data_IF_409119861530
#
_entry.id   IF_409119861530
#
_cell.length_a   1.000
_cell.length_b   1.000
_cell.length_c   1.000
_cell.angle_alpha   90.00
_cell.angle_beta   90.00
_cell.angle_gamma   90.00
#
_symmetry.space_group_name_H-M   'P 1'
#
loop_
_entity.id
_entity.type
_entity.pdbx_description
1 polymer ?
#
# COMPACT_ATOMS: atom_id res chain seq x y z
N UNK A 1 16.59 15.23 -19.09
CA UNK A 1 15.08 14.94 -18.65
C UNK A 1 14.43 14.39 -17.36
N UNK A 2 13.77 15.17 -16.11
CA UNK A 2 13.47 14.46 -15.00
C UNK A 2 12.75 13.28 -15.31
N UNK A 3 12.91 12.36 -14.19
CA UNK A 3 12.45 10.89 -14.36
C UNK A 3 10.95 11.34 -13.98
N UNK A 4 9.65 10.92 -14.54
CA UNK A 4 8.27 11.32 -14.44
C UNK A 4 7.99 10.64 -13.40
N UNK A 5 7.58 11.18 -12.29
CA UNK A 5 7.00 10.32 -11.25
C UNK A 5 5.71 9.96 -11.21
N UNK A 6 4.84 8.72 -10.35
CA UNK A 6 3.44 8.72 -11.14
C UNK A 6 2.35 9.85 -10.44
N UNK A 7 2.58 10.69 -9.58
CA UNK A 7 1.93 11.81 -9.61
C UNK A 7 2.16 12.60 -10.82
N UNK A 8 3.21 12.75 -11.32
CA UNK A 8 2.97 13.85 -12.66
C UNK A 8 1.80 13.19 -13.67
N UNK A 9 2.34 11.74 -13.86
CA UNK A 9 1.44 10.65 -14.59
C UNK A 9 -0.06 11.02 -14.23
N UNK A 10 -0.10 10.88 -13.25
CA UNK A 10 -1.90 10.94 -12.43
C UNK A 10 -2.03 12.48 -13.29
N UNK A 11 -1.63 13.60 -12.78
CA UNK A 11 -1.97 14.56 -12.94
C UNK A 11 -1.98 14.71 -14.17
N UNK A 12 -1.76 14.38 -15.21
CA UNK A 12 -1.68 14.26 -16.99
C UNK A 12 -2.15 13.89 -17.25
N UNK A 13 -2.70 12.65 -16.43
CA UNK A 13 -3.99 11.94 -17.22
C UNK A 13 -5.31 12.44 -16.75
N UNK A 14 -5.18 12.93 -15.61
CA UNK A 14 -6.43 13.25 -14.78
C UNK A 14 -7.03 15.09 -16.05
N UNK A 15 -5.84 15.79 -16.44
CA UNK A 15 -5.78 16.69 -17.18
C UNK A 15 -6.53 16.29 -18.41
N UNK A 16 -6.07 15.10 -19.45
CA UNK A 16 -6.22 14.67 -20.71
C UNK A 16 -7.72 14.16 -20.44
N UNK A 17 -8.12 13.61 -19.29
CA UNK A 17 -9.20 13.55 -19.58
C UNK A 17 -10.99 14.35 -18.85
N UNK A 18 -9.89 15.73 -19.31
CA UNK A 18 -10.95 17.06 -18.32
C UNK A 18 -11.61 16.51 -17.06
N UNK A 19 -10.57 16.18 -16.40
CA UNK A 19 -10.59 15.91 -14.75
C UNK A 19 -10.83 16.93 -14.02
N UNK A 20 -11.15 17.66 -13.12
CA UNK A 20 -10.62 19.01 -12.24
C UNK A 20 -11.74 19.71 -11.35
N UNK A 21 -11.96 21.22 -11.60
CA UNK A 21 -12.58 22.02 -10.85
C UNK A 21 -14.15 20.97 -10.67
N UNK A 22 -15.01 21.17 -9.44
CA UNK A 22 -16.30 20.28 -9.33
C UNK A 22 -16.01 19.30 -9.32
N UNK A 23 -15.07 17.82 -9.99
CA UNK A 23 -15.33 16.50 -9.79
C UNK A 23 -14.60 16.43 -8.29
N UNK A 24 -15.13 15.31 -8.49
CA UNK A 24 -14.54 13.92 -6.98
C UNK A 24 -13.96 13.20 -7.78
N UNK A 25 -12.68 12.71 -7.30
CA UNK A 25 -11.88 11.69 -7.33
C UNK A 25 -11.67 10.71 -5.98
N UNK A 26 -11.76 9.01 -6.43
CA UNK A 26 -12.21 8.24 -5.04
C UNK A 26 -10.48 7.95 -5.07
N UNK A 27 -9.81 7.68 -4.17
CA UNK A 27 -8.49 7.07 -3.63
C UNK A 27 -8.42 6.53 -2.56
N UNK A 28 -7.47 5.74 -2.50
CA UNK A 28 -7.28 4.99 -1.45
C UNK A 28 -6.43 5.57 -0.39
N UNK A 29 -7.01 5.62 1.00
CA UNK A 29 -7.00 6.26 2.25
C UNK A 29 -5.49 5.56 2.57
N UNK A 30 -4.85 4.77 2.20
CA UNK A 30 -3.99 4.02 2.51
C UNK A 30 -2.43 3.91 1.40
N UNK A 31 -2.06 5.17 1.04
CA UNK A 31 -1.12 5.21 -0.28
C UNK A 31 -0.32 6.72 0.05
N UNK A 32 0.67 6.87 -0.71
CA UNK A 32 1.76 7.55 -0.98
C UNK A 32 0.41 9.01 -0.85
N UNK A 33 1.07 10.07 -0.12
CA UNK A 33 0.16 11.61 0.10
C UNK A 33 0.40 12.38 -1.62
N UNK A 34 1.02 12.10 -2.40
CA UNK A 34 1.26 12.61 -3.93
C UNK A 34 0.31 12.30 -4.55
N UNK A 35 -0.44 11.34 -4.40
CA UNK A 35 -0.92 10.98 -5.42
C UNK A 35 -2.35 11.54 -5.22
N UNK A 36 -2.75 12.12 -3.76
CA UNK A 36 -4.15 12.82 -3.54
C UNK A 36 -3.53 14.14 -3.66
N UNK A 37 -2.40 15.04 -3.74
CA UNK A 37 -1.73 15.89 -4.25
C UNK A 37 -2.07 15.95 -5.45
N UNK A 38 -1.51 15.09 -6.64
CA UNK A 38 -2.16 15.19 -7.69
C UNK A 38 -3.32 15.15 -8.35
N UNK A 39 -4.50 14.59 -7.50
CA UNK A 39 -5.80 14.87 -7.58
C UNK A 39 -5.97 16.34 -7.26
N UNK A 40 -5.94 17.02 -6.16
CA UNK A 40 -6.09 18.12 -5.71
C UNK A 40 -5.50 19.44 -6.81
N UNK A 41 -4.03 18.65 -7.20
CA UNK A 41 -3.07 20.14 -8.11
C UNK A 41 -4.11 19.56 -9.62
N UNK A 42 -4.41 18.67 -9.95
CA UNK A 42 -5.47 19.40 -11.09
C UNK A 42 -6.89 19.96 -10.94
N UNK A 43 -7.35 20.63 -9.78
CA UNK A 43 -8.39 21.03 -9.23
C UNK A 43 -9.57 20.28 -9.07
N UNK A 44 -9.61 18.67 -8.94
CA UNK A 44 -10.69 18.00 -8.86
C UNK A 44 -10.17 17.47 -6.98
N UNK A 45 -11.75 17.23 -6.32
CA UNK A 45 -11.38 16.71 -4.64
C UNK A 45 -10.94 15.38 -4.52
N UNK A 46 -10.19 15.19 -4.07
CA UNK A 46 -9.71 13.71 -3.31
C UNK A 46 -11.06 13.18 -2.76
N UNK A 47 -11.61 12.12 -2.39
CA UNK A 47 -12.19 11.04 -1.81
C UNK A 47 -12.09 10.25 -1.20
N UNK A 48 -11.32 9.49 0.02
CA UNK A 48 -11.08 8.53 0.32
C UNK A 48 -11.76 7.55 0.89
N UNK A 49 -11.54 6.08 0.22
CA UNK A 49 -11.98 5.01 0.48
C UNK A 49 -11.15 4.19 1.32
N UNK A 50 -11.24 3.29 1.73
CA UNK A 50 -10.93 2.44 2.36
C UNK A 50 -9.76 1.19 2.00
N UNK A 51 -9.08 0.07 2.46
CA UNK A 51 -8.28 -0.76 2.11
C UNK A 51 -9.02 -2.39 2.24
N UNK A 52 -8.97 -2.91 1.05
CA UNK A 52 -9.01 -4.22 1.53
C UNK A 52 -8.18 -4.94 2.60
N UNK A 53 -8.32 -5.17 3.65
CA UNK A 53 -6.63 -5.54 5.04
C UNK A 53 -5.63 -6.66 4.37
N UNK A 54 -5.97 -7.33 3.55
CA UNK A 54 -5.11 -8.34 2.74
C UNK A 54 -4.16 -7.90 2.01
N UNK A 55 -4.54 -7.37 0.89
CA UNK A 55 -3.36 -6.75 -0.16
C UNK A 55 -3.43 -5.08 0.09
N UNK A 56 -4.25 -4.27 1.26
CA UNK A 56 -3.61 -3.34 1.46
C UNK A 56 -3.88 -2.18 0.25
N UNK A 57 -4.37 -3.03 -1.26
CA UNK A 57 -5.30 -2.08 -2.03
C UNK A 57 -6.73 -1.42 -2.05
N UNK A 58 -6.92 -0.61 -2.60
CA UNK A 58 -8.17 -0.19 -2.59
C UNK A 58 -9.05 -0.71 -2.90
N UNK A 59 -10.43 -0.87 -1.57
CA UNK A 59 -11.35 -1.82 -1.29
C UNK A 59 -12.45 -1.48 -2.25
N UNK A 60 -12.57 -2.12 -3.23
CA UNK A 60 -13.80 -1.77 -4.11
C UNK A 60 -15.37 -1.76 -3.70
N UNK A 61 -15.66 -2.66 -2.69
CA UNK A 61 -17.22 -2.64 -1.99
C UNK A 61 -16.72 -0.75 -1.16
N UNK A 62 -15.46 -0.38 -0.51
CA UNK A 62 -15.93 0.66 0.32
C UNK A 62 -15.53 2.21 -0.61
N UNK A 63 -15.01 1.85 -1.66
CA UNK A 63 -14.75 2.71 -3.13
C UNK A 63 -16.30 3.06 -3.39
N UNK A 64 -16.97 1.98 -3.77
CA UNK A 64 -18.60 2.23 -3.94
C UNK A 64 -19.45 2.74 -3.19
N UNK A 65 -18.96 2.96 -1.51
CA UNK A 65 -20.32 3.47 -0.50
C UNK A 65 -19.79 5.14 -0.71
N UNK A 66 -18.48 5.53 -1.19
CA UNK A 66 -18.29 6.94 -1.12
C UNK A 66 -18.66 7.51 -2.51
N UNK A 67 -19.04 7.14 -3.68
CA UNK A 67 -19.62 7.69 -4.91
C UNK A 67 -20.53 8.70 -4.78
N UNK A 68 -20.26 9.76 -5.61
CA UNK A 68 -21.85 10.71 -5.92
C UNK A 68 -22.07 11.15 -7.30
N UNK A 69 -22.97 12.03 -7.52
CA UNK A 69 -23.07 12.45 -8.71
C UNK A 69 -21.92 13.19 -9.59
N UNK A 70 -20.95 13.83 -8.39
CA UNK A 70 -19.36 14.31 -9.04
C UNK A 70 -18.59 13.45 -9.00
N UNK A 71 -18.71 12.50 -8.80
CA UNK A 71 -17.40 11.31 -8.87
C UNK A 71 -17.18 11.06 -10.10
N UNK A 72 -16.17 11.47 -10.71
CA UNK A 72 -15.65 11.70 -11.81
C UNK A 72 -14.34 10.20 -12.33
N UNK A 73 -13.58 9.76 -11.33
CA UNK A 73 -12.45 8.61 -11.51
C UNK A 73 -12.12 8.42 -9.82
N UNK A 74 -11.91 6.78 -10.62
CA UNK A 74 -11.18 6.12 -9.23
C UNK A 74 -9.50 5.90 -9.77
N UNK A 75 -9.13 6.08 -8.57
CA UNK A 75 -7.49 5.90 -8.83
C UNK A 75 -7.34 4.87 -7.82
N UNK A 76 -6.68 3.67 -8.85
CA UNK A 76 -6.01 2.59 -8.43
C UNK A 76 -4.89 2.46 -8.13
N UNK A 77 -4.33 1.76 -6.68
CA UNK A 77 -2.70 1.92 -6.56
C UNK A 77 -2.15 0.80 -6.41
N UNK A 78 -1.04 0.17 -6.92
CA UNK A 78 -0.68 -1.13 -7.08
C UNK A 78 0.10 -1.07 -5.78
N UNK A 79 -0.44 -0.95 -4.41
CA UNK A 79 0.16 -0.47 -3.25
C UNK A 79 1.45 -1.56 -2.85
N UNK A 80 2.57 -1.64 -2.91
CA UNK A 80 3.94 -2.15 -2.50
C UNK A 80 4.22 -3.19 -3.02
N UNK A 81 3.33 -2.94 -5.10
CA UNK A 81 3.80 -3.92 -6.01
C UNK A 81 2.78 -5.19 -5.97
N UNK A 82 1.60 -5.21 -5.24
CA UNK A 82 0.76 -6.08 -5.10
C UNK A 82 -0.32 -5.00 -6.32
N UNK A 83 -0.85 -5.77 -7.55
CA UNK A 83 -1.78 -5.14 -8.20
C UNK A 83 -3.13 -4.71 -7.56
N UNK A 84 -3.93 -4.01 -7.33
CA UNK A 84 -5.60 -4.04 -6.97
C UNK A 84 -6.08 -4.53 -7.69
N UNK A 85 -7.32 -4.60 -7.25
CA UNK A 85 -8.54 -5.61 -7.87
C UNK A 85 -9.30 -4.87 -8.77
N UNK A 86 -8.36 -4.93 -10.25
CA UNK A 86 -8.81 -4.17 -11.23
C UNK A 86 -9.82 -4.51 -11.72
N UNK A 87 -10.31 -6.02 -11.84
CA UNK A 87 -11.51 -6.49 -12.45
C UNK A 87 -12.42 -5.84 -11.62
N UNK A 88 -12.68 -5.58 -10.57
CA UNK A 88 -14.41 -5.29 -9.90
C UNK A 88 -14.12 -3.88 -9.75
N UNK A 89 -12.62 -3.02 -9.61
CA UNK A 89 -12.69 -1.22 -9.45
C UNK A 89 -13.19 -1.32 -11.47
N UNK A 90 -12.77 -1.94 -12.22
CA UNK A 90 -13.45 -1.56 -13.70
C UNK A 90 -14.37 -1.55 -13.85
N UNK A 91 -15.32 -3.00 -13.18
CA UNK A 91 -16.76 -3.31 -13.29
C UNK A 91 -17.58 -2.21 -12.59
N UNK A 92 -16.70 -1.41 -11.48
CA UNK A 92 -17.53 -0.89 -10.57
C UNK A 92 -17.95 0.76 -11.27
N UNK A 93 -16.31 1.15 -12.04
CA UNK A 93 -16.72 2.01 -13.00
C UNK A 93 -17.44 2.21 -14.03
N UNK A 94 -17.79 0.90 -14.01
CA UNK A 94 -18.25 0.86 -15.84
C UNK A 94 -19.79 1.31 -15.21
N UNK A 95 -20.33 0.68 -14.57
CA UNK A 95 -21.48 0.56 -13.85
C UNK A 95 -22.00 1.84 -13.55
N UNK A 96 -20.70 3.05 -13.18
CA UNK A 96 -20.95 4.28 -12.90
C UNK A 96 -20.54 5.04 -13.55
N UNK A 97 -20.47 4.96 -14.55
CA UNK A 97 -19.80 5.84 -16.23
C UNK A 97 -18.48 6.47 -15.32
N UNK A 98 -17.62 5.71 -14.66
CA UNK A 98 -16.42 6.50 -14.20
C UNK A 98 -15.12 6.37 -15.36
N UNK A 99 -13.96 7.10 -15.02
CA UNK A 99 -13.04 6.77 -15.26
C UNK A 99 -12.09 5.79 -14.43
N UNK A 100 -11.09 5.36 -14.65
CA UNK A 100 -9.96 4.78 -13.75
C UNK A 100 -9.03 4.91 -14.69
N UNK A 101 -7.81 5.29 -13.50
CA UNK A 101 -6.92 6.24 -14.12
C UNK A 101 -5.37 5.89 -13.06
N UNK A 102 -4.71 5.22 -13.20
CA UNK A 102 -3.48 4.12 -12.53
C UNK A 102 -2.61 5.27 -12.71
N UNK A 103 -2.19 5.58 -11.34
CA UNK A 103 -0.92 6.76 -11.61
C UNK A 103 0.75 5.91 -12.34
N UNK A 104 0.76 4.82 -11.91
CA UNK A 104 1.62 3.62 -12.46
C UNK A 104 1.67 3.03 -13.94
N UNK A 105 2.07 3.79 -14.58
CA UNK A 105 1.70 3.02 -16.10
C UNK A 105 2.87 2.18 -15.82
N UNK A 106 3.49 1.79 -14.69
CA UNK A 106 4.67 0.34 -14.72
C UNK A 106 6.02 1.32 -14.65
N UNK A 107 6.29 1.41 -13.23
CA UNK A 107 7.86 1.64 -13.21
C UNK A 107 8.89 0.79 -13.51
N UNK A 108 9.23 0.95 -13.99
CA UNK A 108 10.69 0.16 -15.04
C UNK A 108 11.67 -1.18 -13.47
N UNK A 109 10.85 -1.70 -12.90
CA UNK A 109 11.58 -2.55 -12.81
C UNK A 109 11.06 -3.73 -13.42
N UNK A 110 12.76 -3.98 -14.09
CA UNK A 110 13.30 -4.78 -14.90
C UNK A 110 12.48 -6.63 -14.59
N UNK A 111 11.98 -7.10 -15.51
CA UNK A 111 11.46 -8.39 -14.87
C UNK A 111 12.39 -9.20 -14.68
N UNK A 112 13.63 -9.15 -14.91
CA UNK A 112 14.85 -10.01 -14.14
C UNK A 112 14.92 -9.32 -12.36
N UNK A 113 14.72 -8.41 -12.08
CA UNK A 113 14.98 -7.75 -11.04
C UNK A 113 13.76 -8.25 -9.87
N UNK A 114 12.27 -8.00 -10.62
CA UNK A 114 11.07 -8.49 -9.92
C UNK A 114 10.92 -10.26 -9.72
N UNK A 115 11.76 -10.78 -10.75
CA UNK A 115 11.30 -12.15 -10.49
C UNK A 115 12.85 -12.68 -8.98
N UNK A 116 14.27 -12.20 -9.19
CA UNK A 116 14.36 -11.71 -8.16
C UNK A 116 13.85 -12.05 -6.88
N UNK A 117 13.21 -10.72 -6.46
CA UNK A 117 12.75 -10.08 -5.49
C UNK A 117 11.77 -11.25 -4.93
N UNK A 118 10.61 -11.36 -5.78
CA UNK A 118 10.23 -12.80 -5.74
C UNK A 118 10.53 -14.00 -5.31
N UNK A 119 11.24 -14.39 -5.27
CA UNK A 119 12.20 -15.39 -4.84
C UNK A 119 12.71 -15.47 -3.66
N UNK A 120 12.92 -14.05 -3.19
CA UNK A 120 13.80 -13.78 -1.98
C UNK A 120 12.30 -13.39 -0.74
N UNK A 121 11.45 -12.80 -1.49
CA UNK A 121 9.94 -12.96 -1.00
C UNK A 121 9.59 -13.89 -0.74
N UNK A 122 9.50 -15.08 -1.31
CA UNK A 122 8.98 -16.53 -1.08
C UNK A 122 9.79 -16.85 0.36
N UNK A 123 11.44 -17.28 0.26
CA UNK A 123 12.20 -17.28 1.17
C UNK A 123 11.89 -16.80 2.07
N UNK A 124 11.37 -15.38 2.57
CA UNK A 124 11.03 -14.71 3.88
C UNK A 124 9.86 -15.95 4.04
N UNK A 125 8.58 -15.49 3.27
CA UNK A 125 7.31 -16.13 3.52
C UNK A 125 7.01 -17.21 4.02
N UNK A 126 8.02 -18.44 3.15
CA UNK A 126 8.47 -19.77 4.14
C UNK A 126 8.60 -19.70 4.86
N UNK A 127 9.34 -18.85 5.86
CA UNK A 127 9.98 -19.20 6.92
C UNK A 127 9.95 -17.74 8.15
N UNK A 128 9.21 -16.82 8.07
CA UNK A 128 8.57 -15.73 8.95
C UNK A 128 7.63 -16.70 9.55
N UNK A 129 7.53 -16.27 11.18
CA UNK A 129 6.36 -16.99 11.96
C UNK A 129 5.92 -15.76 13.22
N UNK A 130 7.36 -15.21 13.12
CA UNK A 130 6.61 -13.54 13.96
C UNK A 130 6.45 -12.59 13.60
N UNK A 131 5.60 -12.70 12.13
CA UNK A 131 4.72 -11.42 11.85
C UNK A 131 3.90 -12.32 10.61
N UNK A 132 2.75 -11.56 10.40
CA UNK A 132 1.90 -11.77 9.25
C UNK A 132 2.65 -11.65 8.29
N UNK A 133 2.45 -12.03 7.01
CA UNK A 133 3.45 -12.10 5.77
C UNK A 133 2.43 -11.25 4.74
N UNK A 134 3.13 -10.70 3.42
CA UNK A 134 2.32 -9.94 2.45
C UNK A 134 1.81 -10.87 2.13
N UNK A 135 0.26 -10.94 1.84
CA UNK A 135 -0.81 -11.91 1.00
C UNK A 135 -0.95 -11.85 -0.39
N UNK A 136 -1.00 -12.67 -1.44
CA UNK A 136 -0.62 -12.90 -2.93
C UNK A 136 -2.11 -13.26 -3.31
N UNK A 137 -2.85 -12.63 -4.37
CA UNK A 137 -4.03 -13.47 -4.43
C UNK A 137 -3.84 -14.29 -5.45
N UNK A 138 -4.90 -15.38 -5.48
CA UNK A 138 -4.63 -15.86 -6.86
C UNK A 138 -4.72 -15.51 -8.16
N UNK A 139 -3.66 -16.18 -8.89
CA UNK A 139 -3.67 -15.52 -10.26
C UNK A 139 -2.31 -14.31 -10.26
N UNK A 140 -2.50 -13.52 -9.38
CA UNK A 140 -1.93 -12.16 -9.48
C UNK A 140 -0.27 -12.22 -9.10
N UNK A 141 0.51 -11.41 -9.87
CA UNK A 141 1.59 -11.28 -9.88
C UNK A 141 2.53 -10.56 -8.78
N UNK A 142 2.57 -10.31 -7.93
CA UNK A 142 3.18 -9.06 -7.19
C UNK A 142 4.92 -9.21 -7.67
N UNK A 143 5.19 -7.81 -7.33
CA UNK A 143 6.45 -7.65 -7.82
C UNK A 143 7.58 -7.35 -7.00
N UNK A 144 6.83 -6.82 -5.46
CA UNK A 144 7.36 -6.75 -4.34
C UNK A 144 8.23 -5.42 -4.00
N UNK A 145 7.85 -4.37 -4.59
CA UNK A 145 8.59 -2.88 -4.75
C UNK A 145 8.89 -2.72 -2.95
N UNK A 146 8.25 -3.21 -2.06
CA UNK A 146 8.41 -3.12 -0.86
C UNK A 146 8.13 -4.88 -0.24
N UNK A 147 8.25 -5.50 0.69
CA UNK A 147 8.08 -6.41 1.41
C UNK A 147 7.53 -6.49 3.16
N UNK A 148 6.34 -6.03 2.45
CA UNK A 148 5.51 -5.57 3.57
C UNK A 148 4.72 -6.36 4.36
N UNK A 149 5.03 -6.25 6.08
CA UNK A 149 4.39 -7.36 7.01
C UNK A 149 3.58 -6.34 7.80
N UNK A 150 2.53 -7.59 8.24
CA UNK A 150 2.07 -6.78 9.90
C UNK A 150 2.39 -7.43 11.33
N UNK A 151 3.12 -6.06 11.67
CA UNK A 151 3.13 -6.47 13.01
C UNK A 151 2.09 -7.08 14.20
N UNK A 152 2.05 -8.23 14.59
CA UNK A 152 1.14 -8.91 15.63
C UNK A 152 0.68 -7.86 16.99
N UNK A 153 0.17 -8.10 17.55
CA UNK A 153 -0.04 -6.94 18.65
C UNK A 153 -1.44 -6.17 18.56
N UNK A 154 -1.27 -4.95 19.42
CA UNK A 154 -2.52 -3.83 19.30
C UNK A 154 -1.74 -2.68 18.50
N UNK A 155 -1.22 -2.65 17.41
CA UNK A 155 -0.96 -1.87 16.25
C UNK A 155 0.34 -1.21 17.06
N UNK A 156 0.30 0.56 17.38
CA UNK A 156 1.24 1.44 18.09
C UNK A 156 0.75 1.19 19.96
N UNK A 157 2.26 0.73 20.45
CA UNK A 157 3.14 1.29 20.23
C UNK A 157 4.23 0.01 19.81
N UNK A 158 3.50 -1.48 19.61
CA UNK A 158 4.01 -2.35 19.24
C UNK A 158 5.03 -2.76 17.93
N UNK A 159 4.49 -2.14 16.91
CA UNK A 159 4.96 -1.96 15.88
C UNK A 159 6.44 -1.01 15.68
N UNK A 160 6.77 -0.47 16.70
CA UNK A 160 7.62 0.70 16.54
C UNK A 160 8.81 0.25 17.48
N UNK A 161 8.39 -0.54 18.19
CA UNK A 161 9.02 -1.53 19.33
C UNK A 161 9.81 -2.41 18.40
N UNK A 162 9.03 -3.17 17.58
CA UNK A 162 9.37 -4.42 17.17
C UNK A 162 10.17 -3.38 16.02
N UNK A 163 10.12 -3.07 14.94
CA UNK A 163 11.04 -2.37 14.27
C UNK A 163 12.23 -1.93 15.35
N UNK A 164 12.03 -1.04 16.35
CA UNK A 164 13.45 -0.85 17.12
C UNK A 164 14.40 -2.37 17.28
N UNK A 165 13.49 -3.00 17.88
CA UNK A 165 14.22 -4.54 17.99
C UNK A 165 14.76 -5.33 16.91
N UNK A 166 14.45 -4.99 15.88
CA UNK A 166 15.05 -5.53 14.49
C UNK A 166 16.06 -4.71 13.88
N UNK A 167 16.08 -3.33 14.40
CA UNK A 167 17.17 -2.88 14.13
C UNK A 167 18.70 -2.64 15.58
N UNK A 168 18.38 -2.82 16.29
CA UNK A 168 19.26 -3.09 17.31
C UNK A 168 19.83 -5.08 16.89
N UNK A 169 19.34 -5.76 15.76
CA UNK A 169 19.39 -7.09 15.52
C UNK A 169 20.30 -6.74 13.83
N UNK A 170 20.38 -5.39 12.98
CA UNK A 170 20.82 -5.02 12.31
C UNK A 170 20.10 -5.56 10.73
N UNK A 171 18.54 -5.50 11.29
CA UNK A 171 17.51 -5.13 10.33
C UNK A 171 16.93 -3.91 10.11
N UNK A 172 17.45 -3.13 9.31
CA UNK A 172 16.83 -1.57 8.95
C UNK A 172 15.60 -2.03 8.61
N UNK A 173 14.48 -1.51 9.26
CA UNK A 173 13.22 -1.44 8.74
C UNK A 173 12.46 -0.16 8.58
N UNK A 174 11.20 0.34 7.78
CA UNK A 174 10.70 1.23 7.83
C UNK A 174 9.18 1.01 7.86
N UNK A 175 8.21 2.38 8.30
CA UNK A 175 6.96 1.99 8.48
C UNK A 175 6.65 2.49 6.56
N UNK A 176 5.71 2.03 5.70
CA UNK A 176 5.87 2.21 4.46
C UNK A 176 4.76 3.77 4.31
N UNK A 177 3.66 3.83 5.30
CA UNK A 177 2.89 4.49 5.00
C UNK A 177 2.04 5.11 6.88
N UNK A 178 2.59 6.17 6.95
CA UNK A 178 3.44 6.62 8.44
C UNK A 178 1.00 7.36 8.90
N UNK A 179 0.60 7.93 8.13
CA UNK A 179 -0.79 8.58 8.43
C UNK A 179 -1.42 8.57 7.24
N UNK A 180 -2.67 7.66 7.44
CA UNK A 180 -3.62 7.05 6.16
C UNK A 180 -3.88 9.17 5.54
N UNK A 181 -4.56 9.07 4.63
CA UNK A 181 -4.37 10.27 4.05
C UNK A 181 -5.55 11.15 4.55
N UNK A 182 -6.54 10.97 4.92
CA UNK A 182 -7.72 10.85 5.49
C UNK A 182 -7.49 11.89 6.95
N UNK A 183 -6.28 11.50 7.48
CA UNK A 183 -5.97 12.21 8.91
C UNK A 183 -4.38 12.92 8.66
N UNK A 184 -4.34 13.25 7.11
CA UNK A 184 -3.44 14.04 7.26
C UNK A 184 -3.77 15.75 7.20
N UNK A 185 -3.21 16.63 7.84
CA UNK A 185 -3.91 17.95 8.00
C UNK A 185 -3.97 18.56 6.92
N UNK A 186 -3.65 18.53 5.82
CA UNK A 186 -4.01 19.47 4.46
C UNK A 186 -4.98 17.69 4.04
N UNK A 187 -5.37 17.30 4.09
CA UNK A 187 -6.59 15.97 3.72
C UNK A 187 -7.61 15.63 4.41
N UNK A 188 -7.59 16.35 5.81
CA UNK A 188 -8.18 16.48 7.33
C UNK A 188 -9.85 15.89 6.82
N UNK A 189 -10.48 14.59 6.90
CA UNK A 189 -12.06 14.86 6.70
C UNK A 189 -12.40 13.66 8.24
N UNK A 190 -13.59 13.57 8.84
CA UNK A 190 -14.02 13.26 9.39
C UNK A 190 -14.96 11.43 9.35
N UNK A 191 -14.05 11.12 8.12
CA UNK A 191 -14.65 9.60 7.71
C UNK A 191 -14.07 8.42 8.26
N UNK A 192 -14.53 7.39 8.40
CA UNK A 192 -14.25 6.52 9.25
C UNK A 192 -13.25 5.21 8.41
N UNK A 193 -12.44 4.81 8.44
CA UNK A 193 -11.99 4.18 7.60
C UNK A 193 -10.96 3.14 8.71
N UNK A 194 -11.41 2.17 9.09
CA UNK A 194 -10.38 1.54 10.19
C UNK A 194 -9.80 0.47 9.78
N UNK A 195 -9.65 0.35 8.51
CA UNK A 195 -8.75 -0.58 7.86
C UNK A 195 -7.39 0.00 7.57
N UNK A 196 -7.20 0.96 6.74
CA UNK A 196 -6.16 1.96 6.37
C UNK A 196 -6.08 2.72 7.67
N UNK A 197 -6.57 3.05 9.20
CA UNK A 197 -5.86 3.34 10.65
C UNK A 197 -5.55 2.03 10.75
N UNK A 198 -5.34 1.02 11.11
CA UNK A 198 -5.38 -0.09 10.60
C UNK A 198 -3.63 -0.66 10.41
N UNK A 199 -3.99 -0.75 9.24
CA UNK A 199 -2.71 -0.92 8.40
C UNK A 199 -1.40 0.15 8.42
N UNK A 200 -1.91 1.21 8.73
CA UNK A 200 -0.89 2.69 9.31
C UNK A 200 0.13 2.22 10.89
N UNK A 201 -0.82 1.91 11.42
CA UNK A 201 -0.65 1.22 12.86
C UNK A 201 0.25 -0.13 12.75
N UNK A 202 -0.28 -1.20 12.16
CA UNK A 202 0.17 -2.46 12.07
C UNK A 202 1.87 -2.59 11.01
N UNK A 203 1.86 -1.69 10.05
CA UNK A 203 2.68 -2.26 8.54
C UNK A 203 4.05 -2.10 8.95
N UNK A 204 5.06 -2.77 8.60
CA UNK A 204 6.31 -2.38 8.35
C UNK A 204 7.08 -2.99 7.65
N UNK A 205 8.02 -2.24 6.55
CA UNK A 205 8.44 -3.17 5.49
C UNK A 205 9.87 -3.04 5.91
N UNK A 206 10.17 -5.17 5.74
CA UNK A 206 11.07 -5.57 5.96
C UNK A 206 12.28 -4.84 4.37
N UNK A 207 13.70 -5.02 4.99
CA UNK A 207 14.37 -5.18 3.66
C UNK A 207 14.06 -6.05 2.63
N UNK A 208 13.96 -6.11 1.45
CA UNK A 208 13.94 -6.70 0.36
C UNK A 208 14.32 -5.93 -0.93
N UNK A 209 15.45 -6.99 -1.31
CA UNK A 209 15.93 -6.45 -2.79
C UNK A 209 16.78 -7.44 -3.38
N UNK A 210 16.85 -6.89 -4.87
CA UNK A 210 17.18 -8.61 -5.78
C UNK A 210 18.51 -8.71 -5.81
N UNK A 211 19.42 -7.53 -5.12
CA UNK A 211 21.17 -7.95 -4.79
C UNK A 211 21.57 -9.11 -3.07
N UNK A 212 20.52 -8.73 -2.45
CA UNK A 212 20.07 -9.43 -0.97
C UNK A 212 20.82 -10.51 -1.74
N UNK A 213 21.81 -11.49 -0.53
CA UNK A 213 22.41 -12.60 -0.53
C UNK A 213 21.59 -13.29 1.15
N UNK A 214 21.66 -14.80 0.89
CA UNK A 214 21.25 -16.05 1.33
C UNK A 214 21.38 -15.33 2.87
N UNK A 215 22.67 -15.32 3.59
CA UNK A 215 23.16 -14.56 4.81
C UNK A 215 22.07 -13.48 5.16
N UNK A 216 21.70 -12.43 4.61
CA UNK A 216 20.93 -11.55 4.64
C UNK A 216 19.58 -11.65 5.19
N UNK A 217 18.94 -12.36 4.01
CA UNK A 217 17.67 -13.43 4.14
C UNK A 217 17.65 -14.14 5.25
N UNK A 218 18.56 -14.64 5.92
CA UNK A 218 18.66 -15.74 6.80
C UNK A 218 18.34 -14.72 8.06
N UNK A 219 19.29 -13.47 8.27
CA UNK A 219 18.92 -12.39 9.21
C UNK A 219 17.78 -11.79 9.56
N UNK A 220 16.83 -11.78 8.53
CA UNK A 220 15.72 -11.21 8.33
C UNK A 220 14.85 -11.87 9.61
N UNK A 221 14.78 -13.33 8.60
CA UNK A 221 14.15 -14.60 9.44
C UNK A 221 14.39 -14.44 10.94
N UNK A 222 15.67 -14.72 11.17
CA UNK A 222 15.79 -15.10 12.51
C UNK A 222 15.52 -13.69 13.65
N UNK A 223 16.04 -12.63 13.18
CA UNK A 223 15.81 -11.46 13.40
C UNK A 223 14.21 -11.41 14.34
N UNK A 224 13.00 -11.77 12.73
CA UNK A 224 11.53 -11.61 13.34
C UNK A 224 10.93 -12.81 14.05
N UNK A 225 11.72 -13.97 13.93
CA UNK A 225 10.87 -15.13 14.63
C UNK A 225 11.47 -14.99 15.91
N UNK A 226 12.64 -14.40 16.49
CA UNK A 226 13.14 -14.18 17.59
C UNK A 226 12.29 -13.55 18.13
N UNK A 227 11.63 -12.60 17.76
CA UNK A 227 10.68 -11.85 18.22
C UNK A 227 9.23 -11.53 18.26
N UNK A 228 8.78 -12.71 17.57
CA UNK A 228 7.77 -13.39 17.57
C UNK A 228 6.52 -13.92 18.44
N UNK A 229 7.94 -14.63 19.47
CA UNK A 229 7.37 -15.15 21.12
C UNK A 229 7.05 -14.01 22.23
N UNK A 230 7.58 -12.73 21.77
CA UNK A 230 7.45 -11.52 22.53
C UNK A 230 6.36 -10.38 22.75
N UNK A 231 5.43 -10.95 22.03
CA UNK A 231 3.96 -10.33 21.97
C UNK A 231 3.07 -11.38 21.97
N UNK A 232 3.18 -12.46 22.78
CA UNK A 232 2.36 -12.95 23.17
C UNK A 232 2.32 -12.59 24.81
N UNK A 233 1.91 -11.95 25.35
CA UNK A 233 1.07 -12.24 26.62
C UNK A 233 -0.25 -12.79 26.90
N UNK A 234 -0.01 -14.10 27.50
CA UNK A 234 -1.73 -14.77 27.59
C UNK A 234 -2.38 -14.61 27.92
N UNK A 235 -3.98 -14.27 26.89
CA UNK A 235 -5.38 -13.80 27.49
C UNK A 235 -5.55 -14.66 28.58
N UNK A 236 -5.52 -14.34 30.03
CA UNK A 236 -6.02 -14.61 31.21
C UNK A 236 -7.72 -14.90 30.80
#
# INVERSE_FOLDING_TARGET
MGTRTPADTLRSRLAEQRIGVGDEVVVSAYCTGEIAAAVRNAGALPVFADIEPASLCLDPASAATVLSERTAAIVPVHLFGHPADMVCLRALAQQHGLKVIEPDAGAAVSSVEAARRRQHAEFLSSRLTGVVVPFVAAGVRHVYEQYVVRVPGNGRPDRDAFKQALRARGVACRVPVRTPLHRLPEFRTDVWLPEAERAAEECLALPLDAAMSRRELQRIVSACNALGGLLAEPAC
#
